data_IF_588263621289
#
_entry.id   IF_588263621289
#
_cell.length_a   1.000
_cell.length_b   1.000
_cell.length_c   1.000
_cell.angle_alpha   90.00
_cell.angle_beta   90.00
_cell.angle_gamma   90.00
#
_symmetry.space_group_name_H-M   'P 1'
#
loop_
_entity.id
_entity.type
_entity.pdbx_description
1 polymer ?
#
# COMPACT_ATOMS: atom_id res chain seq x y z
N UNK A 1 -14.89 -1.67 1.51
CA UNK A 1 -14.46 0.19 1.50
C UNK A 1 -13.40 -0.24 0.40
N UNK A 2 -13.49 0.87 -0.39
CA UNK A 2 -12.98 1.06 -1.61
C UNK A 2 -11.51 1.93 -1.19
N UNK A 3 -10.50 1.61 -1.21
CA UNK A 3 -8.81 2.24 -0.85
C UNK A 3 -8.04 2.02 -1.91
N UNK A 4 -7.34 2.67 -2.43
CA UNK A 4 -5.92 3.09 -3.20
C UNK A 4 -4.95 2.45 -2.49
N UNK A 5 -5.01 2.42 -1.56
CA UNK A 5 -3.94 1.74 -0.70
C UNK A 5 -3.67 0.17 -0.92
N UNK A 6 -4.95 -0.01 -0.51
CA UNK A 6 -5.47 -1.86 -0.66
C UNK A 6 -4.77 -2.27 -2.01
N UNK A 7 -4.31 -1.59 -3.01
CA UNK A 7 -4.26 -2.66 -4.26
C UNK A 7 -2.69 -2.21 -3.84
N UNK A 8 -1.74 -2.11 -2.69
CA UNK A 8 -0.10 -2.53 -2.18
C UNK A 8 -0.40 -3.00 -1.08
N UNK A 9 -0.89 -2.94 0.00
CA UNK A 9 -0.95 -3.62 0.96
C UNK A 9 -2.42 -4.47 1.89
N UNK A 10 -3.08 -5.24 0.77
CA UNK A 10 -3.97 -5.83 0.91
C UNK A 10 -4.57 -6.79 2.14
N UNK A 11 -3.82 -7.21 2.62
CA UNK A 11 -3.60 -7.86 3.79
C UNK A 11 -3.75 -6.78 5.66
N UNK A 12 -3.06 -5.52 5.32
CA UNK A 12 -3.07 -4.96 6.06
C UNK A 12 -4.38 -4.20 6.78
N UNK A 13 -5.31 -3.63 5.21
CA UNK A 13 -6.15 -3.10 4.90
C UNK A 13 -7.59 -3.63 5.56
N UNK A 14 -7.53 -5.28 5.17
CA UNK A 14 -8.06 -6.53 5.33
C UNK A 14 -8.11 -6.78 6.91
N UNK A 15 -7.03 -7.01 7.90
CA UNK A 15 -6.81 -6.95 9.38
C UNK A 15 -7.11 -6.02 9.95
N UNK A 16 -7.31 -4.16 9.45
CA UNK A 16 -7.43 -2.65 9.83
C UNK A 16 -9.22 -3.42 10.18
N UNK A 17 -9.49 -3.59 8.97
CA UNK A 17 -11.21 -3.79 9.04
C UNK A 17 -11.52 -5.10 10.19
N UNK A 18 -11.20 -5.95 9.95
CA UNK A 18 -11.61 -6.88 10.91
C UNK A 18 -11.14 -6.98 12.29
N UNK A 19 -10.52 -5.79 12.70
CA UNK A 19 -10.62 -5.74 14.11
C UNK A 19 -11.63 -4.67 14.20
N UNK A 20 -11.50 -3.59 13.43
CA UNK A 20 -12.86 -2.60 13.90
C UNK A 20 -14.14 -3.13 13.74
N UNK A 21 -14.05 -4.31 12.68
CA UNK A 21 -15.86 -5.12 12.52
C UNK A 21 -15.98 -5.79 14.36
N UNK A 22 -14.61 -6.36 14.49
CA UNK A 22 -14.62 -7.30 15.52
C UNK A 22 -15.07 -6.34 17.41
N UNK A 23 -14.67 -5.04 16.90
CA UNK A 23 -15.17 -4.08 18.09
C UNK A 23 -13.50 -4.10 18.64
N UNK A 24 -12.05 -4.86 18.62
CA UNK A 24 -10.85 -4.14 18.79
C UNK A 24 -10.32 -2.76 18.06
N UNK A 25 -11.03 -1.68 18.42
CA UNK A 25 -10.28 -0.18 17.66
C UNK A 25 -9.28 0.25 18.13
N UNK A 26 -8.28 -0.21 19.19
CA UNK A 26 -7.30 0.03 19.55
C UNK A 26 -6.56 -1.48 18.32
N UNK A 27 -6.56 -2.58 18.08
CA UNK A 27 -5.47 -2.62 16.94
C UNK A 27 -5.88 -1.76 15.49
N UNK A 28 -7.31 -1.66 15.40
CA UNK A 28 -7.80 -0.97 14.26
C UNK A 28 -6.91 0.39 13.79
N UNK A 29 -7.23 1.24 14.84
CA UNK A 29 -6.31 2.53 14.99
C UNK A 29 -4.56 2.08 14.75
N UNK A 30 -4.21 1.48 15.27
CA UNK A 30 -2.70 0.75 15.59
C UNK A 30 -2.48 0.87 13.79
N UNK A 31 -2.69 -0.07 13.34
CA UNK A 31 -3.07 -0.61 11.97
C UNK A 31 -3.00 1.04 10.82
N UNK A 32 -4.32 1.59 10.81
CA UNK A 32 -4.87 2.80 10.29
C UNK A 32 -3.23 4.09 10.41
N UNK A 33 -2.60 3.98 12.19
CA UNK A 33 -1.60 4.73 11.84
C UNK A 33 -0.44 4.40 11.24
N UNK A 34 -0.43 2.88 10.87
CA UNK A 34 0.96 2.91 10.32
C UNK A 34 0.67 3.14 8.46
N UNK A 35 -0.46 3.14 8.09
CA UNK A 35 -1.41 2.78 6.96
C UNK A 35 -1.20 4.84 6.22
N UNK A 36 -1.35 5.00 7.48
CA UNK A 36 -1.94 6.53 7.08
C UNK A 36 -0.58 7.04 5.98
N UNK A 37 0.47 7.30 6.75
CA UNK A 37 1.42 7.99 6.06
C UNK A 37 1.75 7.23 4.16
N UNK A 38 1.13 5.76 3.83
CA UNK A 38 1.20 5.45 2.92
C UNK A 38 -0.36 5.77 1.77
N UNK A 39 -1.09 5.83 2.41
CA UNK A 39 -2.34 6.67 2.07
C UNK A 39 -2.17 7.98 1.91
N UNK A 40 -1.70 8.69 2.62
CA UNK A 40 -1.65 10.29 1.91
C UNK A 40 -0.68 10.92 0.87
N UNK A 41 0.13 9.82 0.98
CA UNK A 41 1.14 9.58 -0.40
C UNK A 41 0.43 9.20 -1.67
N UNK A 42 -0.30 8.23 -1.65
CA UNK A 42 -1.15 7.53 -2.88
C UNK A 42 -2.10 8.93 -3.50
N UNK A 43 -2.80 9.58 -2.34
CA UNK A 43 -4.11 10.96 -2.67
C UNK A 43 -4.93 10.16 -2.40
N UNK A 44 -6.10 10.95 -2.44
CA UNK A 44 -7.34 10.43 -1.91
C UNK A 44 -8.20 9.61 -3.03
N UNK A 45 -7.94 9.98 -4.38
CA UNK A 45 -8.26 9.26 -5.62
C UNK A 45 -7.69 8.04 -5.41
N UNK A 46 -6.40 8.04 -5.39
CA UNK A 46 -5.46 7.36 -5.86
C UNK A 46 -4.88 7.58 -7.59
N UNK A 47 -3.52 7.80 -7.49
CA UNK A 47 -2.73 8.11 -8.27
C UNK A 47 -2.53 6.51 -9.09
N UNK A 48 -2.84 5.97 -10.03
CA UNK A 48 -2.20 4.89 -10.80
C UNK A 48 -0.50 4.87 -10.99
N UNK A 49 -0.10 6.21 -11.15
CA UNK A 49 1.55 5.94 -11.26
C UNK A 49 2.27 5.73 -9.87
N UNK A 50 1.88 6.21 -9.33
CA UNK A 50 2.28 5.92 -8.09
C UNK A 50 1.67 4.83 -7.48
N UNK A 51 0.36 4.37 -7.10
CA UNK A 51 -0.04 2.93 -6.50
C UNK A 51 0.91 2.05 -7.40
N UNK A 52 1.16 2.07 -8.92
CA UNK A 52 2.00 0.89 -9.41
C UNK A 52 3.56 1.35 -9.35
N UNK A 53 3.93 2.54 -8.90
CA UNK A 53 5.39 2.60 -8.61
C UNK A 53 5.62 1.49 -7.30
N UNK A 54 4.74 1.97 -6.17
CA UNK A 54 4.65 1.43 -4.87
C UNK A 54 4.73 -0.15 -5.56
N UNK A 55 3.57 -0.59 -6.10
CA UNK A 55 3.82 -2.08 -6.43
C UNK A 55 5.22 -2.70 -7.04
N UNK A 56 5.73 -1.64 -8.05
CA UNK A 56 7.46 -2.16 -8.30
C UNK A 56 8.36 -2.23 -7.36
N UNK A 57 8.32 -1.50 -5.84
CA UNK A 57 9.05 -1.66 -5.50
C UNK A 57 8.62 -2.84 -4.26
N UNK A 58 7.25 -3.02 -4.13
CA UNK A 58 7.07 -4.31 -3.21
C UNK A 58 6.81 -5.37 -4.03
N UNK A 59 6.97 -5.55 -4.92
CA UNK A 59 6.68 -6.76 -5.58
C UNK A 59 7.80 -7.06 -7.69
N UNK A 60 8.25 -6.01 -7.68
CA UNK A 60 9.06 -6.14 -8.75
C UNK A 60 8.40 -6.14 -9.90
N UNK A 61 7.20 -5.49 -9.83
CA UNK A 61 6.41 -5.59 -11.71
C UNK A 61 7.12 -4.36 -12.20
N UNK A 62 7.23 -4.41 -13.92
CA UNK A 62 7.24 -3.40 -14.27
C UNK A 62 5.83 -2.38 -14.47
N UNK A 63 6.68 -0.99 -14.54
CA UNK A 63 5.35 0.06 -14.44
C UNK A 63 5.57 0.05 -15.87
N UNK A 64 4.46 0.08 -16.27
CA UNK A 64 3.86 0.49 -17.92
C UNK A 64 2.75 1.24 -17.80
N UNK A 65 2.91 2.74 -17.79
CA UNK A 65 1.61 3.40 -17.97
C UNK A 65 1.35 4.19 -19.23
N UNK A 66 0.00 4.13 -19.26
CA UNK A 66 -0.20 4.43 -21.17
C UNK A 66 -0.80 5.66 -20.57
N UNK A 67 -0.47 6.54 -22.07
CA UNK A 67 -1.21 8.06 -22.05
C UNK A 67 -2.43 8.15 -22.21
N UNK A 68 -3.11 9.00 -21.77
CA UNK A 68 -2.53 10.43 -21.30
C UNK A 68 -1.96 10.33 -19.56
N UNK A 69 -1.91 9.04 -19.01
CA UNK A 69 -1.03 9.20 -17.89
C UNK A 69 0.13 9.44 -18.05
N UNK A 70 0.90 9.70 -17.09
CA UNK A 70 2.68 10.00 -17.30
C UNK A 70 3.53 9.28 -15.82
N UNK A 71 4.66 9.30 -15.91
CA UNK A 71 5.22 8.35 -14.41
C UNK A 71 5.16 9.78 -13.40
N UNK A 72 4.82 9.07 -12.27
CA UNK A 72 5.03 9.99 -11.17
C UNK A 72 6.23 10.43 -11.21
N UNK A 73 6.33 11.99 -10.59
CA UNK A 73 7.30 12.80 -10.54
C UNK A 73 8.46 12.40 -9.11
N UNK A 74 9.66 12.21 -9.56
CA UNK A 74 10.57 11.89 -8.96
C UNK A 74 10.80 11.83 -7.26
N UNK A 75 10.06 13.39 -6.96
CA UNK A 75 10.16 13.43 -5.24
C UNK A 75 8.99 12.89 -4.75
N UNK A 76 7.65 12.43 -5.68
CA UNK A 76 6.54 11.52 -5.19
C UNK A 76 6.98 10.31 -5.22
N UNK A 77 7.60 9.98 -5.91
CA UNK A 77 8.32 8.30 -5.97
C UNK A 77 9.33 7.81 -4.73
N UNK A 78 10.48 9.12 -4.57
CA UNK A 78 11.31 8.69 -2.96
C UNK A 78 9.93 9.17 -1.88
N UNK A 79 9.20 9.44 -2.06
CA UNK A 79 7.72 9.95 -0.88
C UNK A 79 7.14 8.69 -0.80
N UNK A 80 6.88 8.11 -1.53
CA UNK A 80 6.21 6.67 -1.83
C UNK A 80 7.11 5.99 -1.33
N UNK A 81 8.32 5.59 -2.03
CA UNK A 81 9.07 4.49 -1.34
C UNK A 81 9.38 4.74 0.20
N UNK A 82 9.90 5.96 0.98
CA UNK A 82 9.67 6.32 2.24
C UNK A 82 8.76 5.77 2.98
N UNK A 83 7.36 5.98 2.62
CA UNK A 83 6.49 5.57 3.44
C UNK A 83 6.14 4.01 3.13
N UNK A 84 6.39 3.28 2.48
CA UNK A 84 6.17 2.24 2.08
C UNK A 84 7.68 1.37 2.17
N UNK A 85 8.60 1.66 3.40
CA UNK A 85 9.71 1.36 3.89
C UNK A 85 9.36 0.61 4.76
N UNK A 86 8.77 0.71 5.56
CA UNK A 86 8.09 -0.52 6.90
C UNK A 86 7.48 -1.59 6.46
N UNK A 87 7.24 -1.83 5.35
CA UNK A 87 6.46 -3.07 4.64
C UNK A 87 7.33 -3.58 3.82
N UNK A 88 8.59 -3.25 3.56
CA UNK A 88 9.30 -4.44 2.46
C UNK A 88 10.07 -5.40 3.28
N UNK A 89 9.60 -5.22 4.77
CA UNK A 89 10.59 -6.25 4.98
C UNK A 89 9.44 -7.75 5.42
N UNK A 90 8.07 -7.27 5.34
CA UNK A 90 7.55 -8.50 6.09
C UNK A 90 7.03 -9.61 4.65
N UNK A 91 8.15 -9.43 4.11
CA UNK A 91 8.03 -10.43 2.67
C UNK A 91 8.21 -12.02 2.93
N UNK A 92 8.68 -12.50 4.60
CA UNK A 92 8.53 -13.89 5.16
C UNK A 92 7.69 -15.00 5.13
N UNK A 93 6.25 -14.01 5.08
CA UNK A 93 5.16 -14.62 5.38
C UNK A 93 4.06 -15.76 4.18
N UNK A 94 4.61 -15.36 3.17
CA UNK A 94 4.05 -16.12 2.28
C UNK A 94 4.30 -16.82 1.11
N UNK A 95 5.48 -17.78 1.77
CA UNK A 95 6.48 -19.34 1.09
C UNK A 95 6.07 -20.43 1.75
N UNK A 96 4.82 -20.50 2.54
CA UNK A 96 4.34 -21.92 2.94
C UNK A 96 3.07 -21.67 3.01
N UNK A 97 2.50 -21.98 1.96
CA UNK A 97 0.70 -22.73 1.48
C UNK A 97 1.44 -23.34 -0.12
N UNK A 98 2.45 -24.18 0.03
CA UNK A 98 2.20 -25.19 -1.15
C UNK A 98 1.26 -26.80 -0.41
N UNK A 99 0.43 -26.59 -0.50
CA UNK A 99 0.06 -28.40 -0.25
C UNK A 99 -1.52 -28.90 -0.80
#
# INVERSE_FOLDING_TARGET
>A
MISPGANVLPRLFTSMYRAARAGNLSAALSLQDRLLPLIAELGPEGDPAGIKHALQLLRGLEVVIRLPLVTAEPERRFAIGKALAPFLDERGGTMALSI
#
